data_IF_223806344132
#
_entry.id   IF_223806344132
#
_cell.length_a   1.000
_cell.length_b   1.000
_cell.length_c   1.000
_cell.angle_alpha   90.00
_cell.angle_beta   90.00
_cell.angle_gamma   90.00
#
_symmetry.space_group_name_H-M   'P 1'
#
loop_
_entity.id
_entity.type
_entity.pdbx_description
1 polymer ?
#
# COMPACT_ATOMS: atom_id res chain seq x y z
N UNK A 1 -1.96 28.95 -6.76
CA UNK A 1 -1.04 28.79 -8.26
C UNK A 1 -0.85 27.17 -8.46
N UNK A 2 -1.37 26.78 -9.55
CA UNK A 2 -1.31 25.25 -9.73
C UNK A 2 0.42 24.78 -10.13
N UNK A 3 0.78 24.00 -9.15
CA UNK A 3 2.20 23.52 -9.53
C UNK A 3 2.15 22.73 -10.55
N UNK A 4 3.97 22.96 -11.44
CA UNK A 4 3.69 22.27 -12.78
C UNK A 4 4.12 20.98 -12.15
N UNK A 5 4.33 20.07 -13.14
CA UNK A 5 4.80 18.84 -13.02
C UNK A 5 6.33 18.63 -12.39
N UNK A 6 7.52 19.17 -13.04
CA UNK A 6 8.42 19.40 -12.54
C UNK A 6 8.91 19.76 -10.70
N UNK A 7 8.14 20.89 -10.23
CA UNK A 7 8.10 21.48 -9.31
C UNK A 7 7.23 20.50 -8.16
N UNK A 8 6.98 19.58 -8.71
CA UNK A 8 6.39 18.48 -7.66
C UNK A 8 7.36 16.93 -7.56
N UNK A 9 7.45 17.11 -9.07
CA UNK A 9 8.72 15.54 -8.89
C UNK A 9 9.83 15.86 -7.94
N UNK A 10 10.02 17.35 -8.34
CA UNK A 10 11.05 17.69 -7.29
C UNK A 10 10.99 17.75 -5.70
N UNK A 11 9.64 17.74 -5.67
CA UNK A 11 9.24 18.00 -3.84
C UNK A 11 8.76 16.43 -3.88
N UNK A 12 8.80 15.55 -4.23
CA UNK A 12 8.30 14.26 -4.04
C UNK A 12 10.06 13.45 -4.08
N UNK A 13 11.01 13.98 -4.80
CA UNK A 13 12.02 13.39 -4.57
C UNK A 13 13.18 13.77 -3.60
N UNK A 14 12.86 15.15 -3.16
CA UNK A 14 13.41 15.80 -2.06
C UNK A 14 13.69 15.34 -0.97
N UNK A 15 12.38 14.90 -0.04
CA UNK A 15 12.43 14.19 1.20
C UNK A 15 12.63 15.10 2.19
N UNK A 16 12.19 16.04 1.96
CA UNK A 16 12.73 17.11 2.70
C UNK A 16 11.42 17.86 3.94
N UNK A 17 10.48 17.12 3.28
CA UNK A 17 9.21 16.78 4.15
C UNK A 17 8.05 16.31 3.87
N UNK A 18 7.63 15.30 4.43
CA UNK A 18 7.03 13.85 3.70
C UNK A 18 5.26 14.06 3.68
N UNK A 19 4.89 15.37 4.22
CA UNK A 19 3.62 15.76 4.40
C UNK A 19 3.36 16.38 2.82
N UNK A 20 4.64 17.44 2.43
CA UNK A 20 4.63 17.92 1.29
C UNK A 20 4.63 17.00 0.20
N UNK A 21 5.85 16.05 0.38
CA UNK A 21 5.91 15.14 -0.94
C UNK A 21 4.80 14.37 -1.21
N UNK A 22 3.91 13.60 0.03
CA UNK A 22 3.17 12.62 0.02
C UNK A 22 1.57 13.55 -0.73
N UNK A 23 1.82 15.05 -0.88
CA UNK A 23 0.58 15.80 -1.36
C UNK A 23 0.96 16.27 -2.74
N UNK A 24 2.55 16.16 -3.11
CA UNK A 24 2.61 16.37 -4.37
C UNK A 24 2.67 15.21 -5.62
N UNK A 25 3.03 13.83 -4.47
CA UNK A 25 2.49 12.73 -5.53
C UNK A 25 0.98 12.76 -5.64
N UNK A 26 0.41 13.26 -4.91
CA UNK A 26 -1.16 12.95 -5.11
C UNK A 26 -1.92 13.96 -6.14
N UNK A 27 -0.95 15.62 -6.24
CA UNK A 27 -1.17 16.67 -7.15
C UNK A 27 -0.56 15.29 -8.66
N UNK A 28 0.83 14.95 -8.80
CA UNK A 28 0.78 14.33 -9.76
C UNK A 28 0.03 13.11 -10.35
N UNK A 29 -0.87 12.72 -9.45
CA UNK A 29 -1.65 11.43 -9.63
C UNK A 29 -2.61 12.12 -11.02
N UNK A 30 -3.05 13.54 -10.59
CA UNK A 30 -3.92 13.79 -11.56
C UNK A 30 -3.44 14.84 -12.70
N UNK A 31 -2.18 15.12 -12.56
CA UNK A 31 -1.71 16.11 -13.70
C UNK A 31 -0.81 14.71 -14.86
N UNK A 32 -0.18 14.01 -14.14
CA UNK A 32 0.28 12.78 -14.68
C UNK A 32 0.33 11.77 -13.97
N UNK A 33 -0.45 10.79 -14.13
CA UNK A 33 -0.80 9.64 -13.89
C UNK A 33 0.84 8.73 -13.74
N UNK A 34 0.93 8.80 -14.92
CA UNK A 34 2.40 7.79 -15.61
C UNK A 34 3.15 8.21 -14.66
N UNK A 35 3.76 9.54 -14.44
CA UNK A 35 4.81 10.07 -13.61
C UNK A 35 4.75 9.57 -12.16
N UNK A 36 3.52 10.05 -11.53
CA UNK A 36 2.75 9.09 -10.29
C UNK A 36 3.39 7.97 -10.03
N UNK A 37 2.96 7.24 -11.17
CA UNK A 37 2.73 5.70 -11.04
C UNK A 37 4.24 5.30 -10.45
N UNK A 38 5.02 5.83 -11.13
CA UNK A 38 6.50 5.68 -11.37
C UNK A 38 7.37 5.90 -10.04
N UNK A 39 6.75 6.52 -9.75
CA UNK A 39 7.28 7.41 -8.56
C UNK A 39 7.20 6.54 -6.90
N UNK A 40 5.57 6.41 -7.53
CA UNK A 40 4.98 5.63 -5.72
C UNK A 40 5.44 4.01 -6.17
N UNK A 41 5.93 3.53 -7.06
CA UNK A 41 6.75 2.55 -7.21
C UNK A 41 7.88 2.58 -6.47
N UNK A 42 8.35 3.41 -7.14
CA UNK A 42 10.08 3.53 -6.70
C UNK A 42 9.99 3.92 -5.27
N UNK A 43 9.51 4.66 -4.90
CA UNK A 43 9.63 5.10 -3.20
C UNK A 43 8.83 3.48 -2.54
N UNK A 44 7.86 2.65 -2.97
CA UNK A 44 7.95 1.66 -2.35
C UNK A 44 9.01 0.47 -2.49
N UNK A 45 9.43 0.50 -3.49
CA UNK A 45 10.61 -0.66 -3.87
C UNK A 45 12.33 -0.03 -3.63
N UNK A 46 12.22 0.59 -3.18
CA UNK A 46 13.39 1.95 -2.99
C UNK A 46 14.00 2.00 -1.44
N UNK A 47 12.32 2.15 -0.31
CA UNK A 47 12.06 2.02 0.53
C UNK A 47 12.50 3.95 1.06
N UNK A 48 12.00 4.61 0.02
CA UNK A 48 12.31 5.99 0.04
C UNK A 48 11.30 6.65 1.35
N UNK A 49 11.56 7.53 2.32
CA UNK A 49 11.16 7.85 3.21
C UNK A 49 10.79 7.45 4.63
N UNK A 50 10.06 7.66 5.05
CA UNK A 50 9.47 7.25 6.16
C UNK A 50 8.23 6.26 5.87
N UNK A 51 7.62 5.33 7.34
CA UNK A 51 6.87 4.56 7.17
C UNK A 51 5.41 5.46 6.82
N UNK A 52 5.07 6.33 6.86
CA UNK A 52 3.75 7.36 6.68
C UNK A 52 3.94 7.80 5.36
N UNK A 53 4.58 8.39 4.78
CA UNK A 53 5.02 8.63 2.69
C UNK A 53 4.84 7.46 2.70
N UNK A 54 5.64 5.96 2.99
CA UNK A 54 5.47 5.53 2.20
C UNK A 54 4.19 4.57 1.86
N UNK A 55 3.69 4.45 3.28
CA UNK A 55 2.10 4.04 3.23
C UNK A 55 1.24 4.98 2.53
N UNK A 56 1.33 6.26 2.48
CA UNK A 56 1.04 7.32 1.43
C UNK A 56 1.11 7.27 -0.11
N UNK A 57 1.67 6.43 -0.23
CA UNK A 57 2.56 6.13 -1.76
C UNK A 57 2.00 5.07 -1.86
N UNK A 58 1.71 4.57 -1.13
CA UNK A 58 1.03 2.56 -1.84
C UNK A 58 -0.48 3.07 -1.59
N UNK A 59 -1.24 3.88 -0.46
CA UNK A 59 -2.83 4.60 -1.05
C UNK A 59 -2.81 5.05 -2.51
N UNK A 60 -1.58 5.90 -2.74
CA UNK A 60 -1.82 6.76 -3.93
C UNK A 60 -1.91 5.81 -5.21
N UNK A 61 -0.82 4.92 -4.89
CA UNK A 61 -0.91 3.62 -6.07
C UNK A 61 -1.61 2.79 -6.24
N UNK A 62 -2.72 2.04 -5.37
CA UNK A 62 -4.02 1.54 -5.19
C UNK A 62 -4.58 1.59 -5.72
N UNK A 63 -4.75 3.70 -5.14
CA UNK A 63 -6.46 4.10 -5.85
C UNK A 63 -5.79 4.62 -7.21
N UNK A 64 -4.97 4.61 -7.97
CA UNK A 64 -4.55 5.08 -9.24
C UNK A 64 -4.33 3.75 -10.73
N UNK A 65 -3.74 2.86 -9.93
CA UNK A 65 -3.74 1.57 -10.33
C UNK A 65 -3.65 -0.02 -9.43
N UNK A 66 -4.87 -0.08 -8.77
CA UNK A 66 -5.44 -1.02 -8.65
C UNK A 66 -4.67 -2.63 -8.74
N UNK A 67 -4.36 -2.57 -10.16
CA UNK A 67 -3.31 -4.29 -10.51
C UNK A 67 -1.91 -4.02 -10.07
N UNK A 68 -1.75 -2.42 -9.91
CA UNK A 68 -0.11 -2.83 -9.29
C UNK A 68 -0.29 -2.58 -8.29
N UNK A 69 -1.27 -2.11 -6.94
CA UNK A 69 -1.33 -2.18 -5.95
C UNK A 69 -1.16 -3.70 -5.59
N UNK A 70 -2.58 -4.04 -6.29
CA UNK A 70 -2.36 -6.11 -5.82
C UNK A 70 -0.91 -6.73 -6.09
N UNK A 71 -0.33 -6.43 -7.16
CA UNK A 71 0.95 -6.80 -7.60
C UNK A 71 2.17 -6.54 -6.29
N UNK A 72 2.00 -5.43 -5.82
CA UNK A 72 2.70 -4.82 -4.79
C UNK A 72 2.68 -5.44 -3.65
N UNK A 73 1.39 -6.27 -3.49
CA UNK A 73 1.04 -7.55 -2.26
C UNK A 73 1.25 -8.54 -2.31
N UNK A 74 1.26 -9.03 -3.20
CA UNK A 74 1.67 -10.23 -3.72
C UNK A 74 2.90 -10.51 -3.72
N UNK A 75 4.01 -9.72 -4.32
CA UNK A 75 5.24 -9.37 -4.25
C UNK A 75 5.75 -8.16 -3.30
N UNK A 76 5.45 -8.79 -1.61
CA UNK A 76 5.86 -7.44 -1.01
C UNK A 76 7.26 -7.14 -1.38
N UNK A 77 7.99 -5.76 -0.64
CA UNK A 77 8.89 -5.21 -0.42
C UNK A 77 9.81 -6.05 0.20
N UNK A 78 11.07 -6.10 0.31
CA UNK A 78 11.47 -7.10 1.46
C UNK A 78 11.62 -6.31 2.76
N UNK A 79 11.73 -5.30 2.95
CA UNK A 79 11.59 -4.69 3.82
C UNK A 79 10.23 -4.10 3.98
N UNK A 80 9.33 -4.26 4.53
CA UNK A 80 7.58 -3.89 4.69
C UNK A 80 7.73 -3.35 5.94
N UNK A 81 7.53 -2.45 5.91
CA UNK A 81 7.64 -1.03 7.25
C UNK A 81 5.85 -1.59 7.98
N UNK A 82 5.72 -1.33 8.72
CA UNK A 82 3.99 -1.71 9.67
C UNK A 82 3.05 -0.70 9.07
N UNK A 83 3.37 0.35 8.95
CA UNK A 83 2.42 1.41 8.35
C UNK A 83 2.05 1.29 6.87
N UNK A 84 3.05 1.02 6.53
CA UNK A 84 2.40 0.44 4.58
C UNK A 84 1.73 -1.59 4.79
N UNK A 85 2.13 -2.04 5.69
CA UNK A 85 0.97 -2.90 5.63
C UNK A 85 -0.40 -2.53 6.09
N UNK A 86 -0.18 -1.86 7.21
CA UNK A 86 -1.73 -1.53 7.63
C UNK A 86 -2.06 -0.89 6.27
N UNK A 87 -2.10 0.43 5.47
CA UNK A 87 -2.48 0.72 4.42
C UNK A 87 -2.92 -1.04 3.67
N UNK A 88 -2.13 -1.30 3.10
CA UNK A 88 -2.13 -2.79 2.38
C UNK A 88 -3.25 -3.66 2.73
N UNK A 89 -3.87 -3.82 4.21
CA UNK A 89 -4.59 -4.47 5.08
C UNK A 89 -6.16 -3.67 4.84
N UNK A 90 -6.00 -2.05 5.10
CA UNK A 90 -6.87 -1.82 4.75
C UNK A 90 -7.80 -1.27 3.34
N UNK A 91 -6.86 -1.14 2.66
CA UNK A 91 -7.55 -1.21 1.25
C UNK A 91 -7.92 -2.40 0.55
N UNK A 92 -7.77 -3.43 1.19
CA UNK A 92 -8.15 -4.62 0.39
C UNK A 92 -9.76 -5.08 1.81
N UNK A 93 -9.15 -4.72 3.12
CA UNK A 93 -10.58 -4.74 3.65
C UNK A 93 -11.93 -3.95 3.19
N UNK A 94 -11.75 -2.48 2.96
CA UNK A 94 -12.52 -1.91 1.89
C UNK A 94 -13.07 -2.11 0.66
N UNK A 95 -11.77 -2.97 -0.08
CA UNK A 95 -12.78 -3.88 -1.42
C UNK A 95 -13.32 -4.80 -0.88
N UNK A 96 -13.37 -5.41 0.44
CA UNK A 96 -14.14 -6.98 0.72
C UNK A 96 -15.73 -6.33 -0.28
N UNK A 97 -16.10 -6.01 -0.11
CA UNK A 97 -17.86 -5.38 -1.09
C UNK A 97 -17.32 -5.99 -2.79
N UNK A 98 -16.57 -6.11 -3.58
CA UNK A 98 -16.21 -6.35 -4.97
C UNK A 98 -15.53 -7.70 -4.58
N UNK A 99 -14.73 -8.45 -3.69
CA UNK A 99 -14.32 -9.31 -4.07
C UNK A 99 -14.95 -10.21 -4.48
N UNK A 100 -16.04 -10.69 -4.27
CA UNK A 100 -16.72 -11.79 -5.30
C UNK A 100 -16.69 -11.71 -6.82
N UNK A 101 -16.57 -9.76 -7.21
CA UNK A 101 -16.55 -9.85 -8.78
C UNK A 101 -14.95 -9.81 -9.29
N UNK A 102 -14.63 -9.37 -8.06
CA UNK A 102 -12.76 -9.73 -8.36
C UNK A 102 -12.01 -10.29 -7.60
N UNK A 103 -11.79 -11.98 -8.28
CA UNK A 103 -10.55 -13.10 -7.66
C UNK A 103 -9.40 -12.34 -7.19
N UNK A 104 -8.63 -11.37 -7.57
CA UNK A 104 -7.38 -10.76 -7.29
C UNK A 104 -7.62 -10.34 -6.20
N UNK A 105 -8.73 -9.40 -5.44
CA UNK A 105 -8.53 -9.15 -3.83
C UNK A 105 -8.81 -10.11 -3.29
N UNK A 106 -9.40 -11.10 -3.46
CA UNK A 106 -9.56 -12.48 -2.63
C UNK A 106 -8.14 -13.10 -2.51
N UNK A 107 -7.32 -13.23 -3.17
CA UNK A 107 -5.96 -13.86 -3.50
C UNK A 107 -4.86 -12.56 -2.41
N UNK A 108 -5.01 -11.53 -2.84
CA UNK A 108 -4.53 -10.56 -2.10
C UNK A 108 -4.59 -10.47 -0.44
N UNK A 109 -5.89 -10.16 0.11
CA UNK A 109 -6.15 -11.18 0.99
C UNK A 109 -6.05 -12.48 1.63
N UNK A 110 -5.82 -13.23 1.42
CA UNK A 110 -5.27 -14.19 1.29
C UNK A 110 -3.67 -14.43 1.38
N UNK A 111 -2.83 -13.71 0.86
CA UNK A 111 -2.07 -13.39 0.96
C UNK A 111 -1.27 -12.57 2.36
N UNK A 112 -2.08 -11.50 2.79
CA UNK A 112 -2.16 -10.48 3.86
C UNK A 112 -2.40 -11.22 4.83
N UNK A 113 -3.00 -12.23 4.92
CA UNK A 113 -3.45 -13.19 6.30
C UNK A 113 -2.45 -14.10 6.57
N UNK A 114 -1.47 -14.54 5.65
CA UNK A 114 -0.07 -15.12 5.53
C UNK A 114 1.00 -14.11 6.19
N UNK A 115 0.80 -13.06 5.82
CA UNK A 115 2.10 -12.08 6.40
C UNK A 115 1.60 -12.04 7.86
N UNK A 116 0.41 -11.84 8.08
CA UNK A 116 -0.46 -11.25 9.29
C UNK A 116 0.15 -12.40 10.67
N UNK A 117 -0.27 -13.67 10.08
CA UNK A 117 0.18 -14.91 10.72
C UNK A 117 2.12 -15.43 11.13
N UNK A 118 2.59 -14.46 10.63
CA UNK A 118 4.31 -14.33 10.84
C UNK A 118 4.65 -12.86 11.60
N UNK A 119 3.34 -11.74 11.68
CA UNK A 119 4.05 -11.29 12.34
C UNK A 119 4.72 -11.51 14.03
N UNK A 120 5.93 -10.53 14.27
CA UNK A 120 5.85 -10.16 15.52
C UNK A 120 4.75 -9.82 16.67
N UNK A 121 4.93 -9.96 17.82
CA UNK A 121 4.25 -9.30 18.90
C UNK A 121 4.09 -8.16 18.82
N UNK A 122 4.85 -7.42 18.76
CA UNK A 122 5.03 -5.72 18.78
C UNK A 122 4.37 -4.99 17.64
N UNK A 123 4.92 -5.96 16.39
CA UNK A 123 3.49 -5.19 15.20
C UNK A 123 2.41 -5.92 15.02
N UNK A 124 2.04 -6.95 15.66
CA UNK A 124 0.79 -7.26 15.62
C UNK A 124 -0.10 -6.64 16.61
N UNK A 125 0.36 -5.70 17.85
CA UNK A 125 0.04 -4.87 18.76
C UNK A 125 0.00 -3.91 18.31
N UNK A 126 0.64 -3.28 17.41
CA UNK A 126 0.54 -1.91 16.51
C UNK A 126 -0.99 -1.55 15.57
N UNK A 127 -0.53 -2.83 15.33
CA UNK A 127 -2.01 -2.85 14.13
C UNK A 127 -2.89 -3.91 14.69
N UNK A 128 -3.13 -3.68 15.72
CA UNK A 128 -4.05 -4.45 16.39
C UNK A 128 -5.91 -4.79 15.20
N UNK A 129 -6.17 -3.11 15.82
CA UNK A 129 -7.43 -2.87 15.38
C UNK A 129 -7.84 -3.18 13.83
N UNK A 130 -6.40 -2.70 12.86
CA UNK A 130 -6.47 -2.86 11.57
C UNK A 130 -6.58 -4.28 11.18
N UNK A 131 -5.99 -5.49 12.44
CA UNK A 131 -5.90 -6.85 12.16
C UNK A 131 -7.25 -7.16 12.43
N UNK A 132 -7.92 -6.87 13.62
CA UNK A 132 -9.34 -7.14 13.73
C UNK A 132 -10.15 -7.01 12.70
N UNK A 133 -10.23 -5.94 12.39
CA UNK A 133 -11.69 -5.33 11.15
C UNK A 133 -10.84 -6.22 9.98
N UNK A 134 -9.97 -6.49 9.72
CA UNK A 134 -9.66 -7.31 8.24
C UNK A 134 -9.99 -9.11 8.58
N UNK A 135 -10.19 -9.74 9.91
CA UNK A 135 -10.01 -10.61 10.06
C UNK A 135 -11.46 -11.27 10.42
N UNK A 136 -12.18 -9.92 10.44
CA UNK A 136 -13.65 -9.83 11.01
C UNK A 136 -14.46 -9.47 9.35
N UNK A 137 -14.00 -8.78 8.78
CA UNK A 137 -14.49 -9.13 7.05
C UNK A 137 -13.99 -10.73 6.49
N UNK A 138 -13.05 -10.80 6.74
CA UNK A 138 -12.41 -12.30 5.71
C UNK A 138 -12.11 -13.22 7.06
N UNK A 139 -13.47 -14.14 7.69
CA UNK A 139 -13.14 -14.55 8.38
C UNK A 139 -12.89 -16.45 8.00
N UNK A 140 -13.46 -16.36 6.71
CA UNK A 140 -13.16 -18.33 6.29
C UNK A 140 -12.47 -18.29 5.32
N UNK A 141 -11.33 -17.31 4.67
CA UNK A 141 -10.43 -17.23 3.76
C UNK A 141 -9.32 -17.81 4.62
N UNK A 142 -8.60 -19.19 3.60
CA UNK A 142 -7.89 -20.03 3.93
C UNK A 142 -6.45 -19.25 3.66
N UNK A 143 -5.04 -19.10 4.72
CA UNK A 143 -4.19 -17.86 4.43
C UNK A 143 -3.54 -18.78 2.69
N UNK A 144 -2.48 -18.17 2.17
CA UNK A 144 -1.93 -18.59 0.89
C UNK A 144 -1.03 -19.63 1.21
N UNK A 145 -0.43 -21.20 0.94
CA UNK A 145 -0.14 -22.01 1.57
C UNK A 145 1.07 -21.56 -0.02
N UNK A 146 2.35 -21.05 0.14
CA UNK A 146 3.46 -21.04 -0.54
C UNK A 146 4.43 -22.87 -0.04
N UNK A 147 4.11 -23.37 -1.04
CA UNK A 147 5.07 -24.68 -0.74
C UNK A 147 6.53 -23.99 -1.20
N UNK A 148 7.13 -23.99 -0.55
CA UNK A 148 8.90 -23.64 -0.96
C UNK A 148 9.47 -24.94 -1.20
#
# INVERSE_FOLDING_TARGET
MNRTEEELREEVANLGDYDAAAEALRQLKHLNKAVAEHLAVDILRSNKGDEYFQASAFETLYSMNFHKGIELIRNPPECLNTATLSTMIECITEDSGIAMDRPEVLEAAKILKEIIRHLDAEKNLRMKGTIDWFLETYPNIRAFQQHR
#
